data_IF_678258694547
#
_entry.id   IF_678258694547
#
_cell.length_a   1.000
_cell.length_b   1.000
_cell.length_c   1.000
_cell.angle_alpha   90.00
_cell.angle_beta   90.00
_cell.angle_gamma   90.00
#
_symmetry.space_group_name_H-M   'P 1'
#
loop_
_entity.id
_entity.type
_entity.pdbx_description
1 polymer ?
#
# COMPACT_ATOMS: atom_id res chain seq x y z
N UNK A 1 12.46 -18.06 -3.22
CA UNK A 1 12.90 -18.51 -2.28
C UNK A 1 12.28 -18.57 -0.70
N UNK A 2 11.70 -17.04 -0.54
CA UNK A 2 11.55 -16.26 1.15
C UNK A 2 9.51 -16.85 0.93
N UNK A 3 8.95 -16.52 -0.58
CA UNK A 3 7.87 -16.40 -0.53
C UNK A 3 7.23 -17.98 -0.52
N UNK A 4 8.06 -18.52 -0.70
CA UNK A 4 8.06 -20.23 -1.04
C UNK A 4 7.53 -20.93 0.34
N UNK A 5 9.18 -20.49 1.37
CA UNK A 5 9.57 -20.86 2.67
C UNK A 5 7.66 -20.33 3.58
N UNK A 6 7.23 -19.01 3.35
CA UNK A 6 6.22 -18.45 3.54
C UNK A 6 4.93 -19.61 3.12
N UNK A 7 4.54 -19.97 1.79
CA UNK A 7 3.57 -20.91 1.57
C UNK A 7 3.54 -22.00 2.11
N UNK A 8 4.42 -22.70 2.41
CA UNK A 8 4.71 -24.21 2.91
C UNK A 8 4.69 -24.02 4.06
N UNK A 9 4.80 -22.84 5.22
CA UNK A 9 4.25 -22.72 5.71
C UNK A 9 3.01 -22.14 6.48
N UNK A 10 2.73 -22.25 5.31
CA UNK A 10 0.52 -22.27 5.83
C UNK A 10 -0.23 -20.53 5.65
N UNK A 11 1.70 -19.37 5.57
CA UNK A 11 1.08 -18.23 5.81
C UNK A 11 0.08 -18.03 4.47
N UNK A 12 -0.22 -16.42 4.51
CA UNK A 12 -0.70 -15.95 3.24
C UNK A 12 0.83 -15.04 2.98
N UNK A 13 0.71 -15.17 1.48
CA UNK A 13 1.53 -14.09 0.94
C UNK A 13 1.33 -13.38 -0.26
N UNK A 14 1.76 -12.16 -0.07
CA UNK A 14 1.78 -10.66 -0.93
C UNK A 14 2.70 -10.77 -1.70
N UNK A 15 2.94 -10.55 -2.84
CA UNK A 15 4.14 -10.91 -3.83
C UNK A 15 4.13 -9.49 -5.33
N UNK A 16 4.89 -9.14 -5.35
CA UNK A 16 4.75 -8.20 -6.51
C UNK A 16 3.77 -6.99 -6.01
N UNK A 17 3.64 -6.37 -4.92
CA UNK A 17 3.12 -5.45 -4.89
C UNK A 17 3.39 -4.58 -3.76
N UNK A 18 3.53 -3.00 -3.44
CA UNK A 18 4.11 -2.30 -2.57
C UNK A 18 2.98 -1.73 -1.61
N UNK A 19 3.10 -1.69 -0.58
CA UNK A 19 2.10 -1.58 0.57
C UNK A 19 1.84 -0.15 0.65
N UNK A 20 2.50 0.49 0.36
CA UNK A 20 2.21 2.32 0.11
C UNK A 20 1.33 2.58 -1.00
N UNK A 21 1.38 2.15 -2.36
CA UNK A 21 0.86 1.82 -3.24
C UNK A 21 -0.49 1.62 -3.07
N UNK A 22 -0.94 0.59 -2.64
CA UNK A 22 -1.88 -0.06 -2.30
C UNK A 22 -2.70 0.55 -1.23
N UNK A 23 -2.41 0.50 0.37
CA UNK A 23 -2.74 1.63 0.85
C UNK A 23 -3.16 3.13 0.08
N UNK A 24 -2.55 3.54 -0.67
CA UNK A 24 -2.72 4.76 -1.36
C UNK A 24 -4.25 4.25 -2.85
N UNK A 25 -4.45 3.45 -3.31
CA UNK A 25 -5.47 2.80 -3.49
C UNK A 25 -6.46 2.78 -2.85
N UNK A 26 -6.67 2.21 -1.63
CA UNK A 26 -8.14 1.41 -0.90
C UNK A 26 -8.30 2.97 0.02
N UNK A 27 -7.23 3.07 0.95
CA UNK A 27 -7.47 3.97 2.49
C UNK A 27 -6.86 5.20 2.56
N UNK A 28 -5.86 5.78 1.55
CA UNK A 28 -5.48 7.26 1.01
C UNK A 28 -4.96 8.11 0.28
N UNK A 29 -3.88 8.66 0.44
CA UNK A 29 -3.01 9.12 -0.32
C UNK A 29 -2.09 8.97 -0.66
N UNK A 30 -0.93 8.95 -1.37
CA UNK A 30 0.43 8.73 -1.86
C UNK A 30 1.17 8.98 -0.33
N UNK A 31 0.77 10.39 -0.03
CA UNK A 31 1.28 11.75 0.60
C UNK A 31 1.29 11.20 1.79
N UNK A 32 0.56 10.38 2.57
CA UNK A 32 0.14 9.49 3.43
C UNK A 32 1.71 8.43 3.54
N UNK A 33 2.34 7.53 2.75
CA UNK A 33 3.42 6.66 2.75
C UNK A 33 4.52 7.58 2.53
N UNK A 34 4.70 8.59 2.43
CA UNK A 34 5.86 9.69 2.58
C UNK A 34 6.65 10.17 1.54
N UNK A 35 5.64 9.95 -0.16
CA UNK A 35 6.11 10.10 -1.15
C UNK A 35 5.97 12.08 -1.29
N UNK A 36 6.65 11.92 -1.68
CA UNK A 36 6.79 13.92 -2.32
C UNK A 36 5.65 13.88 -3.46
N UNK A 37 4.55 14.21 -3.60
CA UNK A 37 3.61 13.96 -4.35
C UNK A 37 3.43 15.75 -5.39
N UNK A 38 3.98 16.10 -4.49
CA UNK A 38 4.21 17.84 -5.14
C UNK A 38 2.61 18.80 -5.15
N UNK A 39 1.84 18.01 -4.44
CA UNK A 39 0.73 18.29 -3.96
C UNK A 39 0.18 19.18 -3.19
N UNK A 40 -0.18 20.19 -2.74
CA UNK A 40 -1.10 21.06 -1.70
C UNK A 40 -2.44 20.73 -1.47
N UNK A 41 -3.34 20.31 -0.89
CA UNK A 41 -4.59 20.45 -1.24
C UNK A 41 -5.41 20.07 0.29
N UNK A 42 -6.66 20.92 0.18
CA UNK A 42 -7.79 21.13 1.51
C UNK A 42 -9.13 20.25 1.17
N UNK A 43 -8.56 19.61 0.40
CA UNK A 43 -10.06 18.44 -0.38
C UNK A 43 -9.92 17.38 1.13
N UNK A 44 -11.34 17.27 1.98
CA UNK A 44 -11.29 16.24 2.39
C UNK A 44 -11.79 14.99 1.79
N UNK A 45 -10.65 13.83 2.58
CA UNK A 45 -10.58 12.82 1.77
C UNK A 45 -11.80 12.17 1.82
N UNK A 46 -13.11 11.41 1.02
CA UNK A 46 -13.93 10.60 0.89
C UNK A 46 -13.90 9.16 1.08
N UNK A 47 -14.05 8.38 1.94
CA UNK A 47 -13.75 7.04 2.01
C UNK A 47 -14.67 6.83 0.81
N UNK A 48 -13.84 5.22 0.07
CA UNK A 48 -14.90 5.18 -0.99
C UNK A 48 -15.95 3.81 -0.44
#
# INVERSE_FOLDING_TARGET
EAAQRALDAGLAVVQDRCLKIEHARWHGGLHLGGFDTGVISSKRHRPL
#
